data_IF_437590411268
#
_entry.id   IF_437590411268
#
_cell.length_a   1.000
_cell.length_b   1.000
_cell.length_c   1.000
_cell.angle_alpha   90.00
_cell.angle_beta   90.00
_cell.angle_gamma   90.00
#
_symmetry.space_group_name_H-M   'P 1'
#
loop_
_entity.id
_entity.type
_entity.pdbx_description
1 polymer ?
#
# COMPACT_ATOMS: atom_id res chain seq x y z
N UNK A 1 -4.78 18.93 -7.62
CA UNK A 1 -5.11 18.29 -8.93
C UNK A 1 -4.08 18.53 -9.80
N UNK A 2 -3.47 17.66 -10.36
CA UNK A 2 -2.39 17.80 -11.13
C UNK A 2 -2.65 18.26 -12.97
N UNK A 3 -2.24 18.91 -13.89
CA UNK A 3 -2.47 19.85 -15.17
C UNK A 3 -3.10 18.40 -15.62
N UNK A 4 -4.40 18.45 -16.30
CA UNK A 4 -5.18 17.63 -17.41
C UNK A 4 -4.65 18.11 -18.89
N UNK A 5 -4.42 17.11 -19.80
CA UNK A 5 -4.42 17.71 -21.01
C UNK A 5 -3.09 18.60 -21.46
N UNK A 6 -2.03 18.13 -20.50
CA UNK A 6 -0.72 19.14 -20.71
C UNK A 6 0.30 18.56 -22.06
N UNK A 7 0.57 19.44 -23.43
CA UNK A 7 1.11 18.83 -24.27
C UNK A 7 2.52 19.65 -23.78
N UNK A 8 3.32 17.84 -24.50
CA UNK A 8 4.28 17.66 -24.06
C UNK A 8 5.16 18.50 -25.07
N UNK A 9 6.28 18.90 -24.80
CA UNK A 9 7.47 19.44 -26.11
C UNK A 9 8.00 18.70 -26.89
N UNK A 10 7.95 19.00 -28.22
CA UNK A 10 8.44 18.25 -28.96
C UNK A 10 9.99 17.79 -29.11
N UNK A 11 10.84 17.39 -29.46
CA UNK A 11 11.87 17.25 -29.94
C UNK A 11 12.29 18.18 -31.42
N UNK A 12 12.55 19.15 -31.47
CA UNK A 12 12.82 19.97 -32.64
C UNK A 12 14.07 19.13 -33.65
N UNK A 13 14.84 18.40 -33.16
CA UNK A 13 15.98 17.45 -34.05
C UNK A 13 15.51 16.51 -34.41
N UNK A 14 14.18 16.27 -34.34
CA UNK A 14 13.55 15.09 -34.77
C UNK A 14 12.28 15.14 -34.92
N UNK A 15 12.58 16.28 -36.05
CA UNK A 15 10.91 17.00 -37.02
C UNK A 15 9.88 17.33 -36.30
N UNK A 16 10.27 17.86 -35.13
CA UNK A 16 9.25 18.11 -34.26
C UNK A 16 8.42 17.21 -33.26
N UNK A 17 8.78 15.72 -33.93
CA UNK A 17 8.15 14.59 -33.36
C UNK A 17 8.17 14.54 -31.38
N UNK A 18 7.97 13.99 -30.68
CA UNK A 18 8.24 13.76 -29.63
C UNK A 18 9.59 13.05 -28.92
N UNK A 19 10.38 13.58 -28.22
CA UNK A 19 11.17 12.83 -27.29
C UNK A 19 11.27 11.18 -27.06
N UNK A 20 11.81 10.45 -26.70
CA UNK A 20 12.03 9.05 -26.65
C UNK A 20 11.38 9.00 -25.51
N UNK A 21 11.69 10.04 -24.79
CA UNK A 21 11.59 9.84 -23.00
C UNK A 21 10.79 10.64 -22.50
N UNK A 22 10.04 11.06 -21.97
CA UNK A 22 9.31 12.15 -20.88
C UNK A 22 9.56 11.80 -19.24
N UNK A 23 9.51 12.90 -18.25
CA UNK A 23 9.65 12.07 -17.05
C UNK A 23 8.66 13.51 -15.98
N UNK A 24 8.08 12.32 -14.98
CA UNK A 24 7.04 12.71 -14.32
C UNK A 24 6.99 12.65 -12.83
N UNK A 25 6.93 13.43 -12.42
CA UNK A 25 6.83 13.43 -10.57
C UNK A 25 5.52 14.05 -10.00
N UNK A 26 5.57 13.59 -8.87
CA UNK A 26 4.37 14.26 -7.68
C UNK A 26 5.21 13.68 -6.55
N UNK A 27 4.26 14.57 -5.66
CA UNK A 27 4.39 14.77 -3.89
C UNK A 27 3.17 13.61 -3.77
N UNK A 28 3.32 13.04 -2.61
CA UNK A 28 1.81 13.09 -2.17
C UNK A 28 2.20 12.36 -0.43
N UNK A 29 1.41 12.93 0.35
CA UNK A 29 1.50 12.84 1.71
C UNK A 29 0.79 11.42 2.48
N UNK A 30 1.80 10.97 3.21
CA UNK A 30 0.97 9.73 4.06
C UNK A 30 1.21 10.16 5.72
N UNK A 31 -0.03 9.82 6.48
CA UNK A 31 0.19 10.09 7.88
C UNK A 31 1.03 8.85 8.66
N UNK A 32 0.60 7.78 7.95
CA UNK A 32 1.10 6.50 8.28
C UNK A 32 1.65 5.38 7.63
N UNK A 33 2.51 4.67 7.75
CA UNK A 33 2.51 3.68 6.89
C UNK A 33 2.08 2.21 7.65
N UNK A 34 1.10 1.97 7.19
CA UNK A 34 0.94 0.00 7.66
C UNK A 34 1.74 -1.22 7.20
N UNK A 35 2.58 -1.96 7.86
CA UNK A 35 3.03 -2.98 7.78
C UNK A 35 2.15 -3.81 6.60
N UNK A 36 2.79 -3.97 5.16
CA UNK A 36 2.02 -4.77 4.70
C UNK A 36 0.91 -3.63 3.17
N UNK A 37 0.51 -2.98 4.18
CA UNK A 37 0.15 -2.17 2.63
C UNK A 37 1.01 -2.26 1.32
N UNK A 38 -0.07 -1.78 0.14
CA UNK A 38 0.49 -2.66 -1.15
C UNK A 38 0.01 -1.17 -2.14
N UNK A 39 0.52 -0.56 -2.94
CA UNK A 39 -0.12 0.26 -4.07
C UNK A 39 -0.36 -0.34 -5.16
N UNK A 40 -1.69 0.10 -5.76
CA UNK A 40 -2.60 -0.16 -6.24
C UNK A 40 -2.53 0.86 -7.79
N UNK A 41 -1.97 0.54 -9.24
CA UNK A 41 -1.68 1.48 -10.20
C UNK A 41 -3.24 1.11 -10.89
N UNK A 42 -3.65 2.47 -11.93
CA UNK A 42 -4.42 1.97 -12.95
C UNK A 42 -4.05 3.23 -14.00
N UNK A 43 -2.95 2.77 -15.18
CA UNK A 43 -2.72 3.66 -15.71
C UNK A 43 -2.91 3.63 -17.44
N UNK A 44 -2.89 4.71 -18.22
CA UNK A 44 -3.12 4.74 -19.27
C UNK A 44 -1.65 5.35 -20.01
N UNK A 45 -0.62 4.61 -20.89
CA UNK A 45 0.75 4.65 -21.13
C UNK A 45 0.66 4.43 -22.60
N UNK A 46 1.46 5.57 -23.33
CA UNK A 46 1.27 4.81 -25.20
C UNK A 46 2.31 4.29 -25.20
N UNK A 47 3.10 3.81 -24.52
CA UNK A 47 4.35 2.62 -24.41
C UNK A 47 4.72 1.94 -23.94
N UNK A 48 6.09 1.74 -23.19
CA UNK A 48 6.56 1.70 -22.17
C UNK A 48 6.71 2.74 -21.16
N UNK A 49 6.78 2.38 -19.80
CA UNK A 49 7.05 2.87 -18.65
C UNK A 49 8.16 2.42 -17.45
N UNK A 50 8.62 3.06 -16.47
CA UNK A 50 9.26 2.90 -15.25
C UNK A 50 8.75 3.70 -14.51
N UNK A 51 8.60 3.18 -13.10
CA UNK A 51 7.66 3.59 -11.77
C UNK A 51 8.96 3.37 -10.76
N UNK A 52 8.85 4.51 -9.92
CA UNK A 52 10.15 4.90 -9.18
C UNK A 52 9.44 5.45 -8.13
N UNK A 53 9.47 5.00 -7.17
CA UNK A 53 9.16 5.54 -5.37
C UNK A 53 10.05 5.45 -4.35
N UNK A 54 10.46 7.11 -4.33
CA UNK A 54 11.36 7.93 -3.45
C UNK A 54 12.49 7.59 -3.70
N UNK A 55 12.67 6.85 -5.48
CA UNK A 55 14.19 7.41 -5.96
C UNK A 55 14.74 5.85 -6.27
N UNK A 56 13.77 4.91 -5.62
CA UNK A 56 13.89 3.33 -6.20
C UNK A 56 12.85 2.67 -7.35
N UNK A 57 13.38 2.26 -8.04
CA UNK A 57 12.37 1.61 -9.29
C UNK A 57 11.64 0.60 -8.49
N UNK A 58 10.28 0.42 -8.95
CA UNK A 58 9.11 -0.45 -8.49
C UNK A 58 8.52 -1.16 -9.32
N UNK A 59 8.56 -0.61 -11.00
CA UNK A 59 7.59 -1.41 -11.64
C UNK A 59 8.14 -0.87 -13.04
N UNK A 60 8.13 -2.01 -13.91
CA UNK A 60 8.44 -1.46 -15.28
C UNK A 60 7.25 -2.18 -16.47
N UNK A 61 6.48 -1.42 -16.91
CA UNK A 61 5.75 -1.54 -17.46
C UNK A 61 6.44 -1.37 -19.45
N UNK A 62 6.06 -2.87 -20.00
CA UNK A 62 6.65 -2.74 -21.15
C UNK A 62 8.00 -2.63 -21.54
N UNK A 63 9.20 -2.46 -20.78
CA UNK A 63 10.31 -2.08 -20.73
C UNK A 63 11.39 -3.42 -20.50
N UNK A 64 12.32 -3.46 -21.09
CA UNK A 64 13.40 -4.52 -20.87
C UNK A 64 14.54 -4.02 -19.62
N UNK A 65 14.36 -5.16 -18.67
CA UNK A 65 15.37 -5.31 -17.72
C UNK A 65 16.28 -4.56 -17.59
N UNK A 66 16.97 -4.74 -18.82
CA UNK A 66 18.44 -3.77 -18.86
C UNK A 66 18.51 -2.38 -18.17
N UNK A 67 19.69 -1.74 -17.87
CA UNK A 67 19.55 -0.10 -17.56
C UNK A 67 19.01 0.68 -18.83
N UNK A 68 17.83 1.16 -18.21
CA UNK A 68 17.04 1.88 -18.81
C UNK A 68 17.45 3.13 -18.71
N UNK A 69 17.78 3.91 -20.02
CA UNK A 69 18.02 5.74 -20.45
C UNK A 69 17.07 6.04 -21.05
N UNK A 70 17.49 7.87 -21.49
CA UNK A 70 16.52 8.39 -21.79
C UNK A 70 16.52 7.93 -23.31
N UNK A 71 17.01 7.29 -23.70
CA UNK A 71 17.20 6.77 -25.13
C UNK A 71 16.81 5.37 -25.53
N UNK A 72 16.26 4.98 -24.09
CA UNK A 72 16.10 3.46 -24.16
C UNK A 72 14.54 3.22 -24.60
N UNK A 73 14.35 1.93 -25.72
CA UNK A 73 13.27 2.61 -26.64
C UNK A 73 11.91 1.13 -25.60
N UNK A 74 10.84 1.69 -25.41
CA UNK A 74 9.96 0.61 -25.07
C UNK A 74 9.95 -1.20 -25.38
N UNK A 75 9.75 -1.99 -25.11
CA UNK A 75 9.83 -3.59 -25.79
C UNK A 75 8.34 -3.31 -26.47
N UNK A 76 7.46 -2.94 -25.98
CA UNK A 76 6.14 -3.25 -27.05
C UNK A 76 5.24 -1.68 -26.73
N UNK A 77 3.87 -2.07 -27.01
CA UNK A 77 2.68 -0.78 -27.07
C UNK A 77 1.46 -1.41 -26.55
N UNK A 78 0.53 -0.87 -25.84
CA UNK A 78 -0.81 -1.26 -25.83
C UNK A 78 -1.87 -0.63 -26.95
N UNK A 79 -2.80 -2.04 -27.04
CA UNK A 79 -4.03 -1.29 -27.99
C UNK A 79 -4.04 -0.19 -29.22
N UNK A 80 -3.02 -1.46 -30.25
CA UNK A 80 -2.63 -0.95 -31.43
C UNK A 80 -1.88 0.70 -31.55
N UNK A 81 -0.96 0.99 -30.39
CA UNK A 81 -0.01 1.53 -30.31
C UNK A 81 -0.52 3.14 -29.33
N UNK A 82 -2.12 3.04 -29.17
CA UNK A 82 -2.45 3.82 -28.74
C UNK A 82 -2.43 3.64 -26.85
N UNK A 83 -2.64 4.69 -26.37
CA UNK A 83 -2.71 4.77 -24.63
C UNK A 83 -4.07 5.19 -24.04
N UNK A 84 -5.21 4.14 -24.95
CA UNK A 84 -7.01 3.90 -24.94
C UNK A 84 -7.19 2.56 -24.03
N UNK A 85 -5.73 1.74 -23.65
CA UNK A 85 -6.29 0.25 -22.89
C UNK A 85 -5.55 0.96 -20.93
N UNK A 86 -6.30 0.46 -20.36
CA UNK A 86 -6.02 0.55 -18.77
C UNK A 86 -4.88 -0.74 -18.35
N UNK A 87 -3.82 -0.34 -17.60
CA UNK A 87 -2.48 -1.22 -17.50
C UNK A 87 -3.01 -0.81 -15.82
N UNK A 88 -3.72 -2.35 -15.36
CA UNK A 88 -3.37 -2.23 -13.88
C UNK A 88 -2.53 -2.93 -13.40
N UNK A 89 -1.59 -2.88 -12.14
CA UNK A 89 -0.73 -4.01 -11.55
C UNK A 89 -0.62 -3.32 -9.66
N UNK A 90 0.07 -3.99 -9.02
CA UNK A 90 0.27 -3.50 -7.52
C UNK A 90 1.72 -3.75 -7.27
N UNK A 91 1.85 -3.34 -6.36
CA UNK A 91 3.41 -3.19 -6.10
C UNK A 91 3.06 -3.36 -4.65
N UNK A 92 3.72 -4.69 -3.44
CA UNK A 92 3.41 -5.02 -2.38
C UNK A 92 4.94 -5.67 -1.93
N UNK A 93 4.94 -6.19 -0.81
CA UNK A 93 6.42 -6.80 -0.27
C UNK A 93 7.23 -5.71 -0.17
N UNK A 94 8.73 -5.85 -0.44
CA UNK A 94 9.72 -5.14 -0.19
C UNK A 94 9.48 -4.45 -0.95
N UNK A 95 8.88 -4.18 -2.10
CA UNK A 95 8.80 -2.47 -3.10
C UNK A 95 8.16 -1.77 -2.50
N UNK A 96 6.80 -2.19 -1.62
CA UNK A 96 6.21 -1.27 -0.84
C UNK A 96 6.94 -0.76 0.65
N UNK A 97 8.05 -1.13 1.03
CA UNK A 97 8.93 -0.69 2.54
C UNK A 97 9.66 0.54 1.93
N UNK A 98 9.37 0.48 0.75
CA UNK A 98 10.09 2.32 -0.01
C UNK A 98 8.90 3.35 0.62
N UNK A 99 7.86 3.16 0.72
CA UNK A 99 6.64 3.84 1.02
C UNK A 99 6.88 4.83 2.95
N UNK A 100 7.33 6.14 3.21
CA UNK A 100 7.62 6.84 4.56
C UNK A 100 6.14 7.32 5.38
N UNK A 101 5.87 7.94 6.35
CA UNK A 101 5.17 8.19 6.78
C UNK A 101 5.29 9.44 6.71
N UNK A 102 4.80 10.70 6.00
CA UNK A 102 5.63 11.90 5.33
C UNK A 102 5.32 11.87 3.91
N UNK A 103 5.87 12.84 3.78
CA UNK A 103 6.20 13.25 2.03
C UNK A 103 6.89 12.11 1.44
N UNK A 104 6.28 11.48 0.29
CA UNK A 104 6.96 10.71 -0.89
C UNK A 104 6.71 11.19 -2.34
N UNK A 105 7.79 10.37 -3.36
CA UNK A 105 7.41 10.95 -4.64
C UNK A 105 7.39 10.22 -5.09
N UNK A 106 6.23 9.83 -6.30
CA UNK A 106 6.44 9.10 -7.49
C UNK A 106 6.52 9.82 -8.26
N UNK A 107 7.60 9.22 -9.30
CA UNK A 107 8.51 9.60 -10.03
C UNK A 107 8.18 8.54 -11.55
N UNK A 108 8.06 9.08 -12.84
CA UNK A 108 7.47 7.63 -13.73
C UNK A 108 8.42 8.44 -15.13
N UNK A 109 9.27 7.44 -15.90
CA UNK A 109 9.40 7.97 -17.25
C UNK A 109 8.69 7.30 -18.12
N UNK A 110 8.23 7.87 -18.73
CA UNK A 110 7.71 7.12 -20.27
C UNK A 110 8.44 7.07 -21.29
N UNK A 111 8.45 6.10 -21.81
CA UNK A 111 9.57 5.77 -23.26
C UNK A 111 8.95 5.23 -24.41
N UNK A 112 8.65 6.26 -25.67
CA UNK A 112 8.37 5.60 -26.93
C UNK A 112 8.74 4.06 -27.55
N UNK A 113 8.26 3.58 -27.73
CA UNK A 113 8.50 1.91 -28.82
C UNK A 113 9.14 2.09 -29.73
N UNK A 114 8.87 3.51 -30.64
CA UNK A 114 9.61 3.67 -31.59
C UNK A 114 9.76 4.98 -32.05
N UNK A 115 11.05 5.39 -32.22
CA UNK A 115 11.62 6.76 -32.42
C UNK A 115 11.09 7.79 -33.33
N UNK A 116 9.93 7.60 -33.50
CA UNK A 116 9.23 8.62 -34.87
C UNK A 116 7.60 7.96 -34.34
N UNK A 117 7.77 7.93 -33.28
CA UNK A 117 6.46 8.29 -32.41
C UNK A 117 5.90 9.20 -32.89
N UNK A 118 4.45 9.68 -32.99
CA UNK A 118 4.12 11.31 -33.30
C UNK A 118 3.24 11.15 -32.20
N UNK A 119 3.13 10.82 -31.59
CA UNK A 119 2.55 11.46 -29.95
C UNK A 119 2.87 10.48 -28.91
N UNK A 120 3.02 10.90 -27.60
CA UNK A 120 2.67 10.27 -26.54
C UNK A 120 1.99 10.67 -25.29
N UNK A 121 1.33 9.98 -24.55
CA UNK A 121 0.27 9.87 -23.38
C UNK A 121 0.67 9.29 -22.18
N UNK A 122 0.48 9.85 -21.22
CA UNK A 122 0.56 9.37 -19.48
C UNK A 122 -0.73 10.08 -18.91
N UNK A 123 -1.32 8.65 -17.92
CA UNK A 123 -1.85 9.48 -17.01
C UNK A 123 -2.10 7.72 -15.88
N UNK A 124 -1.80 8.39 -14.57
CA UNK A 124 -1.97 7.29 -14.02
C UNK A 124 -2.89 7.48 -12.59
N UNK A 125 -3.40 6.76 -12.10
CA UNK A 125 -3.99 6.84 -10.64
C UNK A 125 -3.27 5.76 -9.71
N UNK A 126 -3.29 6.10 -8.36
CA UNK A 126 -2.41 5.49 -7.05
C UNK A 126 -3.15 5.59 -6.27
N UNK A 127 -3.75 4.27 -5.53
CA UNK A 127 -4.85 4.00 -4.54
C UNK A 127 -3.83 3.18 -3.68
N UNK A 128 -4.08 3.41 -2.52
CA UNK A 128 -3.15 2.83 -1.34
C UNK A 128 -3.64 1.60 -0.93
N UNK A 129 -3.60 0.11 -0.52
CA UNK A 129 -4.66 -0.47 0.26
C UNK A 129 -3.89 -1.41 1.11
N UNK A 130 -4.44 -0.82 2.77
CA UNK A 130 -3.69 -1.07 3.44
C UNK A 130 -4.59 -2.67 4.34
N UNK A 131 -3.54 -3.20 5.03
CA UNK A 131 -4.34 -4.46 5.95
C UNK A 131 -4.96 -3.81 7.60
N UNK A 132 -6.27 -4.01 7.10
CA UNK A 132 -6.54 -3.68 8.46
C UNK A 132 -7.20 -4.82 9.51
N UNK A 133 -5.94 -4.42 11.02
CA UNK A 133 -6.21 -5.08 11.80
C UNK A 133 -7.44 -4.77 12.69
N UNK A 134 -8.54 -5.22 12.54
CA UNK A 134 -9.55 -5.15 13.87
C UNK A 134 -8.59 -6.16 15.35
N UNK A 135 -8.68 -4.41 16.00
CA UNK A 135 -8.25 -5.03 17.22
C UNK A 135 -9.00 -5.71 18.08
N UNK A 136 -9.24 -6.77 19.04
CA UNK A 136 -10.38 -7.70 19.46
C UNK A 136 -10.60 -6.06 20.80
N UNK A 137 -12.14 -6.10 20.91
CA UNK A 137 -12.84 -5.19 21.81
C UNK A 137 -12.71 -5.99 23.11
N UNK A 138 -12.49 -5.50 23.84
CA UNK A 138 -12.33 -6.28 25.66
C UNK A 138 -13.77 -5.51 26.29
N UNK A 139 -14.90 -5.75 26.29
CA UNK A 139 -15.75 -5.60 26.79
C UNK A 139 -15.63 -6.26 28.44
N UNK A 140 -16.23 -5.76 29.21
CA UNK A 140 -16.88 -5.90 30.82
C UNK A 140 -18.05 -5.47 31.06
N UNK A 141 -18.73 -6.17 31.27
CA UNK A 141 -20.39 -6.51 31.82
C UNK A 141 -20.77 -7.29 33.28
N UNK A 142 -21.66 -6.12 34.24
CA UNK A 142 -21.69 -6.63 34.99
C UNK A 142 -23.20 -7.26 35.30
N UNK A 143 -23.49 -8.68 35.34
CA UNK A 143 -25.36 -9.28 35.69
C UNK A 143 -25.40 -9.95 37.05
N UNK A 144 -26.20 -9.23 37.42
CA UNK A 144 -26.18 -9.46 39.52
C UNK A 144 -25.48 -9.80 39.91
N UNK A 145 -23.94 -8.86 39.28
CA UNK A 145 -22.64 -8.73 40.63
C UNK A 145 -21.51 -9.45 40.04
N UNK A 146 -21.71 -10.31 39.11
CA UNK A 146 -20.87 -10.84 38.47
C UNK A 146 -20.18 -10.34 37.15
N UNK A 147 -18.70 -10.21 37.17
CA UNK A 147 -18.48 -9.46 35.80
C UNK A 147 -18.08 -10.80 35.09
N UNK A 148 -18.68 -9.92 33.48
CA UNK A 148 -18.59 -11.06 32.11
C UNK A 148 -17.93 -10.58 31.83
N UNK A 149 -16.46 -10.70 30.65
CA UNK A 149 -15.73 -10.47 30.26
C UNK A 149 -16.28 -11.09 28.75
N UNK A 150 -16.31 -9.99 27.70
CA UNK A 150 -16.94 -10.66 26.21
C UNK A 150 -15.71 -9.98 25.18
N UNK A 151 -15.62 -10.84 24.60
CA UNK A 151 -14.52 -10.46 23.64
C UNK A 151 -15.08 -10.20 21.67
N UNK A 152 -14.35 -9.47 21.00
CA UNK A 152 -15.75 -9.80 19.36
C UNK A 152 -15.23 -10.47 18.23
N UNK A 153 -13.96 -11.62 18.94
CA UNK A 153 -12.76 -11.91 18.01
C UNK A 153 -12.54 -13.30 18.77
N UNK A 154 -12.14 -14.00 17.86
CA UNK A 154 -11.42 -15.55 18.01
C UNK A 154 -9.72 -15.57 18.17
N UNK A 155 -9.16 -16.01 18.51
CA UNK A 155 -7.77 -16.07 18.43
C UNK A 155 -6.54 -15.16 19.11
N UNK A 156 -7.57 -15.03 20.57
CA UNK A 156 -6.61 -14.11 21.38
C UNK A 156 -6.64 -15.54 22.74
N UNK A 157 -6.04 -14.93 23.53
CA UNK A 157 -5.82 -15.76 24.95
C UNK A 157 -5.91 -14.40 26.25
N UNK A 158 -7.26 -14.67 26.92
CA UNK A 158 -7.54 -14.31 28.05
C UNK A 158 -6.26 -14.69 29.04
N UNK A 159 -5.72 -13.36 29.16
CA UNK A 159 -4.63 -13.49 30.64
C UNK A 159 -5.16 -12.52 31.87
N UNK A 160 -4.79 -13.06 32.91
CA UNK A 160 -4.97 -12.36 34.38
C UNK A 160 -3.93 -12.22 35.30
N UNK A 161 -3.80 -11.03 36.06
CA UNK A 161 -2.92 -11.07 37.14
C UNK A 161 -3.72 -9.92 38.18
N UNK A 162 -3.17 -9.99 39.49
CA UNK A 162 -3.91 -9.95 40.71
C UNK A 162 -3.54 -8.05 41.09
N UNK A 163 -3.02 -7.13 40.64
CA UNK A 163 -2.59 -6.40 40.57
C UNK A 163 -2.17 -5.58 39.41
N UNK A 164 -2.04 -4.46 39.30
CA UNK A 164 -1.81 -3.41 37.79
C UNK A 164 0.08 -3.86 37.66
N UNK A 165 0.97 -4.59 38.29
CA UNK A 165 1.97 -4.93 38.54
C UNK A 165 2.42 -6.49 38.43
N UNK A 166 2.90 -7.17 37.88
CA UNK A 166 2.95 -8.33 37.95
C UNK A 166 3.14 -9.62 36.39
N UNK A 167 3.64 -10.72 36.94
CA UNK A 167 3.60 -11.87 36.02
C UNK A 167 1.66 -12.09 35.21
N UNK A 168 1.60 -11.52 33.73
CA UNK A 168 0.65 -11.47 33.15
C UNK A 168 0.74 -13.61 32.78
N UNK A 169 -0.45 -14.22 33.59
CA UNK A 169 -0.75 -15.66 33.46
C UNK A 169 -2.28 -15.73 32.09
N UNK A 170 -2.03 -16.96 31.54
CA UNK A 170 -3.35 -17.20 30.88
C UNK A 170 -4.59 -17.25 32.44
N UNK A 171 -5.88 -17.09 31.93
CA UNK A 171 -6.62 -17.12 32.73
C UNK A 171 -6.93 -18.90 32.67
N UNK A 172 -6.60 -19.38 33.64
CA UNK A 172 -6.88 -21.47 33.76
C UNK A 172 -8.39 -21.95 33.23
N UNK A 173 -7.59 -23.25 31.84
CA UNK A 173 -8.54 -23.20 31.37
C UNK A 173 -8.41 -23.10 29.69
N UNK A 174 -9.06 -23.70 29.16
CA UNK A 174 -9.13 -23.19 27.59
C UNK A 174 -9.99 -21.99 27.53
N UNK A 175 -9.71 -20.73 27.51
CA UNK A 175 -10.49 -19.57 27.71
C UNK A 175 -9.94 -19.19 26.12
N UNK A 176 -10.62 -19.88 24.70
CA UNK A 176 -10.51 -19.33 23.45
C UNK A 176 -11.46 -19.32 22.98
N UNK A 177 -12.70 -18.73 23.78
CA UNK A 177 -14.47 -18.03 23.08
C UNK A 177 -14.83 -17.27 24.27
N UNK A 178 -14.89 -15.96 24.24
CA UNK A 178 -15.90 -15.02 24.49
C UNK A 178 -17.51 -15.38 24.55
N UNK A 179 -18.20 -15.31 25.53
CA UNK A 179 -17.54 -14.82 26.90
C UNK A 179 -17.27 -15.45 27.40
N UNK A 180 -16.35 -14.99 29.08
CA UNK A 180 -16.16 -15.83 29.78
C UNK A 180 -16.55 -14.82 31.19
N UNK A 181 -17.10 -15.89 32.42
CA UNK A 181 -17.28 -15.24 33.78
C UNK A 181 -16.43 -15.47 34.52
N UNK A 182 -16.04 -14.12 35.13
CA UNK A 182 -14.97 -14.07 36.61
C UNK A 182 -15.59 -14.61 37.44
N UNK A 183 -14.90 -15.36 38.57
CA UNK A 183 -15.77 -15.77 40.23
C UNK A 183 -14.82 -14.30 40.70
N UNK A 184 -15.82 -13.83 41.52
CA UNK A 184 -15.26 -12.91 42.67
C UNK A 184 -14.57 -13.42 43.71
N UNK A 185 -13.55 -13.17 43.17
CA UNK A 185 -11.89 -13.53 43.91
C UNK A 185 -12.19 -12.45 45.10
N UNK A 186 -12.43 -11.89 45.73
CA UNK A 186 -12.46 -10.77 46.98
C UNK A 186 -11.29 -10.15 47.05
N UNK A 187 -10.59 -9.54 45.42
CA UNK A 187 -9.40 -9.10 45.51
C UNK A 187 -9.35 -8.54 44.01
N UNK A 188 -8.75 -6.96 43.71
CA UNK A 188 -8.96 -6.57 42.60
C UNK A 188 -8.11 -7.69 41.62
N UNK A 189 -8.34 -7.93 40.00
CA UNK A 189 -8.22 -8.91 39.00
C UNK A 189 -8.33 -7.60 37.96
N UNK A 190 -7.45 -7.73 36.76
CA UNK A 190 -6.97 -7.40 35.85
C UNK A 190 -6.55 -8.45 34.41
N UNK A 191 -7.34 -7.74 33.21
CA UNK A 191 -7.62 -8.81 31.99
C UNK A 191 -6.82 -8.08 30.87
N UNK A 192 -6.30 -9.07 30.24
CA UNK A 192 -6.06 -8.30 28.84
C UNK A 192 -6.35 -9.24 27.74
N UNK A 193 -6.50 -9.00 26.66
CA UNK A 193 -6.43 -10.35 25.56
C UNK A 193 -4.69 -10.11 25.09
N UNK A 194 -4.61 -11.21 24.53
CA UNK A 194 -2.77 -11.87 23.79
C UNK A 194 -3.10 -12.32 22.45
N UNK A 195 -2.46 -11.88 21.57
CA UNK A 195 -2.30 -12.53 20.35
C UNK A 195 -1.65 -13.78 20.76
N UNK A 196 -1.15 -15.07 20.32
CA UNK A 196 -0.52 -15.76 19.83
C UNK A 196 -0.13 -16.30 18.39
#
# INVERSE_FOLDING_TARGET
MSPKNTQMPADASNNGLPYTSYYFRTLFTLTYVVPGTSLLFSSYVDDGAVFYLNGTEIYRLRMDPTPVSNGTLATGFPCNGDATCLDEFAISGNLSTHLVAGDNVLAVEVHNYNPSSPDISFGTSLVDTRPYTLSPELDIAYTQGIPTLSWSRGGFTLQQVDGLTGLWTDVPGPIVSSPFMTTNSGSAQYFRLIKR
#
